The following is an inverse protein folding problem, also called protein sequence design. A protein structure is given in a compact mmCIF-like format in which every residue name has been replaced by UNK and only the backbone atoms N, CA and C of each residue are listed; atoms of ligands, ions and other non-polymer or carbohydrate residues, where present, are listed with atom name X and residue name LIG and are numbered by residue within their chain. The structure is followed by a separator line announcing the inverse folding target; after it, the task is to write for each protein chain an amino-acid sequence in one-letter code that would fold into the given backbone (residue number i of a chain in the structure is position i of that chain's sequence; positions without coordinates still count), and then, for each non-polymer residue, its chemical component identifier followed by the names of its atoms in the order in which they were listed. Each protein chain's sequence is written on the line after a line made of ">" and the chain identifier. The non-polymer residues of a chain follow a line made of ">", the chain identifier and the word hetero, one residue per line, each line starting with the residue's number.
data_IF_563775355106
#
_entry.id   IF_563775355106
#
_cell.length_a   1.000
_cell.length_b   1.000
_cell.length_c   1.000
_cell.angle_alpha   90.00
_cell.angle_beta   90.00
_cell.angle_gamma   90.00
#
_symmetry.space_group_name_H-M   'P 1'
#
loop_
_entity.id
_entity.type
_entity.pdbx_description
1 polymer ?
#
# COMPACT_ATOMS: atom_id res chain seq x y z
N UNK A 1 1.45 -3.95 4.01
CA UNK A 1 0.15 -3.39 3.42
C UNK A 1 0.30 -2.63 3.79
N UNK A 2 0.49 -1.25 3.13
CA UNK A 2 0.18 -0.12 3.47
C UNK A 2 -1.08 0.11 3.44
N UNK A 3 -1.77 0.63 3.89
CA UNK A 3 -3.27 1.24 3.94
C UNK A 3 -2.85 2.17 3.81
N UNK A 4 -3.54 3.23 3.10
CA UNK A 4 -3.46 4.68 2.88
C UNK A 4 -4.78 5.16 3.12
N UNK A 5 -4.66 6.48 4.06
CA UNK A 5 -5.88 7.15 4.21
C UNK A 5 -6.12 8.84 3.51
N UNK A 6 -7.17 8.59 3.24
CA UNK A 6 -7.47 10.52 2.12
C UNK A 6 -8.01 10.84 3.59
N UNK A 7 -7.51 11.91 4.29
CA UNK A 7 -7.92 12.68 4.97
C UNK A 7 -8.22 14.07 3.90
N UNK A 8 -9.30 14.33 3.74
CA UNK A 8 -9.78 15.48 3.74
C UNK A 8 -10.01 16.30 4.48
N UNK A 9 -9.02 17.51 4.50
CA UNK A 9 -9.16 18.46 5.65
C UNK A 9 -10.68 19.13 5.63
N UNK A 10 -11.26 18.99 6.55
CA UNK A 10 -12.09 19.90 7.46
C UNK A 10 -11.32 20.45 8.48
N UNK A 11 -11.32 21.59 8.95
CA UNK A 11 -10.16 21.96 9.61
C UNK A 11 -11.15 21.92 11.08
N UNK A 12 -10.22 20.44 11.85
CA UNK A 12 -10.47 20.57 13.63
C UNK A 12 -10.18 18.84 14.04
N UNK A 13 -9.02 19.15 15.04
CA UNK A 13 -9.45 18.40 15.83
C UNK A 13 -7.62 17.37 15.71
N UNK A 14 -6.44 17.47 16.93
CA UNK A 14 -5.68 16.17 16.78
C UNK A 14 -6.04 14.79 17.87
N UNK A 15 -4.91 14.34 17.48
CA UNK A 15 -5.31 13.01 18.04
C UNK A 15 -3.96 12.75 19.36
N UNK A 16 -4.16 12.44 20.11
CA UNK A 16 -3.22 12.32 21.21
C UNK A 16 -3.20 10.55 21.34
N UNK A 17 -1.98 9.70 21.51
CA UNK A 17 -1.42 8.50 20.98
C UNK A 17 -0.43 8.19 22.15
N UNK A 18 -1.16 7.61 23.09
CA UNK A 18 -0.28 7.16 24.62
C UNK A 18 0.90 5.81 24.39
N UNK A 19 1.49 5.68 24.49
CA UNK A 19 2.65 4.40 24.29
C UNK A 19 2.78 3.73 25.59
N UNK A 20 2.19 2.05 26.12
CA UNK A 20 1.85 1.78 26.98
C UNK A 20 3.72 1.04 27.25
N UNK A 21 4.02 0.99 28.35
CA UNK A 21 5.21 0.36 28.80
C UNK A 21 5.24 -0.99 29.22
N UNK A 22 5.81 -1.71 28.84
CA UNK A 22 5.41 -3.67 29.04
C UNK A 22 6.95 -3.79 30.30
N UNK A 23 6.32 -4.19 31.32
CA UNK A 23 7.05 -4.45 32.70
C UNK A 23 7.35 -5.79 32.37
N UNK A 24 9.06 -6.33 32.01
CA UNK A 24 9.51 -7.93 31.99
C UNK A 24 8.93 -8.17 33.70
N UNK A 25 8.69 -9.67 34.47
CA UNK A 25 8.16 -10.64 35.30
C UNK A 25 9.62 -11.18 35.22
N UNK A 26 10.24 -10.84 36.27
CA UNK A 26 11.65 -12.01 37.10
C UNK A 26 11.27 -13.63 37.52
N UNK A 27 11.39 -14.45 37.19
CA UNK A 27 11.46 -15.77 37.54
C UNK A 27 12.23 -16.33 38.88
N UNK A 28 11.37 -17.07 39.45
CA UNK A 28 11.05 -17.63 41.06
C UNK A 28 12.73 -18.74 41.35
N UNK A 29 13.27 -18.82 42.16
CA UNK A 29 14.62 -19.37 42.42
C UNK A 29 13.26 -20.84 43.26
N UNK A 30 13.56 -21.99 43.16
CA UNK A 30 13.30 -23.33 43.55
C UNK A 30 14.50 -23.84 45.02
N UNK A 31 14.53 -23.46 46.03
CA UNK A 31 14.76 -24.17 47.24
C UNK A 31 14.60 -25.92 47.11
N UNK A 32 15.98 -27.03 47.08
CA UNK A 32 16.42 -27.84 47.40
C UNK A 32 16.34 -28.62 48.52
N UNK A 33 15.72 -29.12 49.11
CA UNK A 33 15.17 -29.91 50.25
C UNK A 33 16.58 -30.80 50.86
N UNK A 34 16.88 -30.42 52.06
CA UNK A 34 18.02 -31.57 52.14
C UNK A 34 17.30 -33.15 52.61
N UNK A 35 17.99 -34.28 52.38
CA UNK A 35 16.88 -35.97 52.42
C UNK A 35 17.92 -35.82 53.88
N UNK A 36 17.14 -36.27 54.89
CA UNK A 36 17.63 -37.70 55.80
C UNK A 36 17.98 -38.76 56.00
N UNK A 37 19.44 -39.59 56.15
CA UNK A 37 19.08 -41.29 55.81
C UNK A 37 18.17 -41.71 57.50
N UNK A 38 17.11 -42.47 56.97
CA UNK A 38 16.83 -43.52 58.42
C UNK A 38 17.14 -44.50 57.90
N UNK A 39 18.12 -45.56 58.85
CA UNK A 39 18.41 -46.92 58.56
C UNK A 39 16.81 -47.67 59.27
N UNK A 40 16.74 -48.70 58.57
CA UNK A 40 16.03 -49.61 59.28
C UNK A 40 16.48 -50.78 59.07
N UNK A 41 16.62 -51.96 59.56
CA UNK A 41 17.59 -53.41 59.19
C UNK A 41 15.84 -54.18 59.38
N UNK A 42 15.34 -54.84 58.62
CA UNK A 42 15.14 -55.99 58.63
C UNK A 42 14.18 -56.96 57.93
N UNK A 43 14.42 -58.17 57.54
CA UNK A 43 13.67 -59.46 57.06
C UNK A 43 14.12 -59.44 55.28
N UNK A 44 15.55 -60.01 55.76
CA UNK A 44 15.88 -61.19 54.48
C UNK A 44 15.24 -62.46 53.96
N UNK A 45 13.62 -62.78 54.18
CA UNK A 45 12.59 -63.64 54.39
C UNK A 45 11.37 -63.16 53.06
N UNK A 46 11.63 -61.78 53.52
CA UNK A 46 10.55 -61.37 52.65
C UNK A 46 10.94 -60.55 51.40
N UNK A 47 11.62 -60.96 50.82
CA UNK A 47 12.68 -60.21 49.44
C UNK A 47 12.34 -61.12 49.11
N UNK A 48 12.14 -62.11 48.25
CA UNK A 48 11.87 -62.53 47.13
C UNK A 48 10.66 -62.32 46.44
N UNK A 49 9.11 -62.06 46.98
CA UNK A 49 8.08 -61.57 46.54
C UNK A 49 8.15 -60.11 46.29
N UNK A 50 9.14 -59.66 47.47
CA UNK A 50 8.90 -58.09 47.20
C UNK A 50 9.94 -57.68 45.61
N UNK A 51 10.72 -58.94 45.24
CA UNK A 51 11.19 -58.19 44.09
C UNK A 51 10.49 -58.55 42.41
N UNK A 52 9.30 -59.25 42.98
CA UNK A 52 8.72 -59.61 41.46
C UNK A 52 7.69 -58.95 41.44
N UNK A 53 7.29 -58.04 42.75
CA UNK A 53 5.98 -57.23 42.57
C UNK A 53 6.82 -55.50 42.48
N UNK A 54 7.76 -55.41 42.92
CA UNK A 54 9.02 -54.17 42.60
C UNK A 54 8.97 -54.21 41.06
N UNK A 55 9.40 -55.60 40.56
CA UNK A 55 9.97 -55.33 39.00
C UNK A 55 8.41 -54.85 38.23
N UNK A 56 7.22 -55.49 38.52
CA UNK A 56 6.08 -55.37 38.21
C UNK A 56 5.47 -53.70 37.64
N UNK A 57 5.90 -53.44 39.48
CA UNK A 57 5.89 -51.96 39.32
C UNK A 57 6.19 -50.90 38.47
N UNK A 58 7.65 -51.65 38.70
CA UNK A 58 8.79 -50.22 38.13
C UNK A 58 8.43 -50.73 36.24
N UNK A 59 8.14 -51.97 35.99
CA UNK A 59 7.69 -52.04 34.62
C UNK A 59 6.04 -50.87 33.99
N UNK A 60 5.02 -50.97 34.91
CA UNK A 60 4.06 -50.31 34.86
C UNK A 60 4.33 -48.60 35.08
N UNK A 61 5.17 -48.32 35.70
CA UNK A 61 6.01 -47.00 35.90
C UNK A 61 6.66 -46.75 34.84
N UNK A 62 7.25 -47.29 33.75
CA UNK A 62 8.16 -47.25 32.74
C UNK A 62 7.24 -47.68 31.47
N UNK A 63 6.04 -48.33 31.64
CA UNK A 63 5.29 -48.08 30.72
C UNK A 63 3.83 -46.90 30.36
N UNK A 64 3.74 -46.41 31.91
CA UNK A 64 3.11 -44.86 31.91
C UNK A 64 3.62 -43.95 31.61
N UNK A 65 5.28 -43.64 31.94
CA UNK A 65 6.09 -42.61 31.51
C UNK A 65 6.06 -42.80 29.85
N UNK A 66 6.48 -44.03 29.45
CA UNK A 66 6.55 -44.12 27.58
C UNK A 66 4.79 -43.46 26.67
N UNK A 67 3.46 -43.54 27.53
CA UNK A 67 2.36 -43.28 27.12
C UNK A 67 2.38 -42.10 27.11
N UNK A 68 2.87 -41.27 28.10
CA UNK A 68 2.89 -39.93 28.74
C UNK A 68 3.86 -39.33 27.12
N UNK A 69 5.27 -39.95 27.02
CA UNK A 69 5.88 -39.15 26.28
C UNK A 69 5.15 -39.72 24.70
N UNK A 70 4.87 -40.48 24.46
CA UNK A 70 4.13 -40.88 23.08
C UNK A 70 3.21 -39.49 23.25
N UNK A 71 2.20 -39.18 23.92
CA UNK A 71 1.50 -38.39 23.94
C UNK A 71 1.71 -36.86 23.75
N UNK A 72 2.72 -36.31 24.45
CA UNK A 72 3.38 -35.40 24.30
C UNK A 72 4.05 -34.93 22.69
N UNK A 73 4.80 -36.69 22.28
CA UNK A 73 5.48 -36.17 21.16
C UNK A 73 4.46 -35.78 20.01
N UNK A 74 2.88 -36.62 20.51
CA UNK A 74 1.75 -36.17 18.92
C UNK A 74 1.47 -34.74 19.01
N UNK A 75 1.42 -34.32 20.35
CA UNK A 75 0.88 -32.59 20.47
C UNK A 75 1.95 -32.21 20.00
N UNK A 76 3.14 -32.42 20.11
CA UNK A 76 4.73 -31.58 19.64
C UNK A 76 4.49 -31.80 18.17
N UNK A 77 4.19 -32.69 17.76
CA UNK A 77 4.22 -32.73 16.80
C UNK A 77 2.99 -32.33 15.40
N UNK A 78 1.85 -32.19 15.96
CA UNK A 78 0.82 -31.60 15.57
C UNK A 78 0.56 -30.08 15.66
N UNK A 79 1.58 -29.57 16.92
CA UNK A 79 1.83 -28.25 16.43
C UNK A 79 3.09 -27.73 15.72
N UNK A 80 4.02 -28.55 15.41
CA UNK A 80 5.51 -28.45 14.71
C UNK A 80 4.69 -28.61 13.48
N UNK A 81 3.34 -29.36 12.99
CA UNK A 81 2.76 -29.14 11.44
C UNK A 81 2.31 -28.51 11.13
N UNK A 82 1.41 -27.52 12.04
CA UNK A 82 1.02 -26.39 11.95
C UNK A 82 1.75 -25.18 11.70
N UNK A 83 2.72 -25.54 11.64
CA UNK A 83 3.77 -23.98 11.32
C UNK A 83 3.66 -22.79 11.73
N UNK A 84 3.24 -23.17 13.15
CA UNK A 84 3.07 -21.20 13.66
C UNK A 84 4.52 -20.36 13.55
N UNK A 85 4.33 -19.46 12.69
CA UNK A 85 4.99 -18.45 12.57
C UNK A 85 5.24 -17.63 13.59
N UNK A 86 5.80 -17.30 14.54
CA UNK A 86 5.79 -16.17 15.21
C UNK A 86 7.17 -15.15 14.79
N UNK A 87 5.69 -13.97 14.27
CA UNK A 87 6.42 -13.43 13.76
C UNK A 87 6.77 -12.25 14.50
N UNK A 88 8.63 -12.26 15.04
CA UNK A 88 8.65 -11.06 15.51
C UNK A 88 9.11 -10.09 14.95
N UNK A 89 8.28 -8.98 15.34
CA UNK A 89 8.57 -7.46 14.86
C UNK A 89 9.32 -6.49 15.34
N UNK A 90 10.53 -6.17 14.80
CA UNK A 90 11.48 -5.28 15.86
C UNK A 90 11.74 -3.84 14.99
N UNK A 91 10.84 -3.39 15.62
CA UNK A 91 10.69 -1.58 15.57
C UNK A 91 11.69 -0.96 15.57
N UNK A 92 12.55 -1.00 14.20
CA UNK A 92 13.95 -0.08 14.61
C UNK A 92 13.23 1.35 14.00
N UNK A 93 13.52 2.51 14.43
CA UNK A 93 13.65 3.74 13.93
C UNK A 93 14.46 4.06 12.63
N UNK A 94 14.26 3.42 11.66
CA UNK A 94 15.91 4.16 10.16
C UNK A 94 15.66 5.34 10.59
N UNK A 95 17.45 5.66 10.48
CA UNK A 95 17.25 6.94 10.38
C UNK A 95 17.26 7.54 8.64
N UNK A 96 17.47 6.81 8.21
CA UNK A 96 17.07 7.76 6.47
C UNK A 96 15.92 6.79 6.45
N UNK A 97 15.06 7.08 5.26
CA UNK A 97 13.79 6.46 5.32
C UNK A 97 13.81 6.88 3.68
N UNK A 98 13.18 5.21 2.74
CA UNK A 98 13.23 5.22 1.42
C UNK A 98 11.71 5.94 0.92
N UNK A 99 11.77 7.11 0.08
CA UNK A 99 10.66 7.94 -0.40
C UNK A 99 10.07 6.79 -1.12
N UNK A 100 8.79 6.79 -0.64
CA UNK A 100 7.53 5.78 -1.33
C UNK A 100 7.63 6.40 -3.03
N UNK A 101 7.21 5.52 -3.99
CA UNK A 101 7.16 5.70 -5.42
C UNK A 101 5.64 6.41 -5.24
N UNK A 102 5.40 7.31 -5.76
CA UNK A 102 3.98 8.29 -6.06
C UNK A 102 3.62 8.41 -7.46
N UNK A 103 2.57 7.59 -7.97
CA UNK A 103 2.33 7.36 -9.60
C UNK A 103 1.03 8.05 -10.11
N UNK A 104 1.32 8.54 -10.38
CA UNK A 104 -0.18 9.35 -11.43
C UNK A 104 -0.22 8.56 -12.78
N UNK A 105 -1.79 7.77 -12.86
CA UNK A 105 -2.17 7.09 -14.10
C UNK A 105 -3.11 8.19 -14.49
N UNK A 106 -3.25 8.04 -16.31
CA UNK A 106 -3.90 8.61 -17.01
C UNK A 106 -4.64 8.06 -17.71
N UNK A 107 -6.18 7.94 -18.14
CA UNK A 107 -6.80 7.02 -19.17
C UNK A 107 -6.84 8.12 -20.66
N UNK A 108 -6.33 9.26 -20.42
CA UNK A 108 -6.13 10.04 -21.97
C UNK A 108 -4.93 10.76 -21.57
N UNK A 109 -4.17 11.00 -22.42
CA UNK A 109 -2.86 12.45 -22.42
C UNK A 109 -3.11 12.94 -23.40
N UNK A 110 -4.48 13.26 -24.01
CA UNK A 110 -4.60 14.47 -25.30
C UNK A 110 -5.73 15.28 -24.83
N UNK A 111 -5.58 16.34 -25.66
CA UNK A 111 -7.11 17.40 -25.35
C UNK A 111 -7.95 16.86 -26.21
N UNK A 112 -9.49 17.43 -26.29
CA UNK A 112 -10.10 17.26 -27.38
C UNK A 112 -9.69 18.15 -28.98
N UNK A 113 -9.25 19.32 -27.88
CA UNK A 113 -8.98 19.88 -29.68
C UNK A 113 -7.82 19.83 -30.00
N UNK A 114 -6.71 18.84 -29.79
CA UNK A 114 -5.66 18.12 -30.11
C UNK A 114 -6.30 16.91 -31.00
N UNK A 115 -7.03 15.66 -30.20
CA UNK A 115 -7.43 14.74 -30.65
C UNK A 115 -8.53 14.95 -32.25
N UNK A 116 -9.20 16.23 -31.62
CA UNK A 116 -10.80 16.53 -33.14
C UNK A 116 -9.37 17.37 -33.86
N UNK A 117 -8.37 17.45 -33.95
CA UNK A 117 -7.45 17.95 -35.16
C UNK A 117 -7.22 16.49 -35.64
N UNK A 118 -7.17 15.56 -35.42
CA UNK A 118 -6.26 14.63 -35.58
C UNK A 118 -7.46 13.75 -35.95
N UNK A 119 -8.42 13.85 -35.66
CA UNK A 119 -10.00 12.26 -36.23
C UNK A 119 -11.16 13.37 -36.16
N UNK A 120 -11.38 14.72 -37.42
CA UNK A 120 -12.16 15.52 -37.40
C UNK A 120 -13.65 14.86 -36.96
N UNK A 121 -13.63 13.07 -37.68
CA UNK A 121 -14.69 12.48 -38.30
C UNK A 121 -15.12 12.20 -36.87
N UNK A 122 -15.11 11.71 -35.71
CA UNK A 122 -14.78 10.87 -34.37
C UNK A 122 -15.34 12.25 -33.59
N UNK A 123 -15.41 13.89 -33.96
CA UNK A 123 -15.87 14.82 -33.55
C UNK A 123 -17.16 15.31 -33.61
N UNK A 124 -18.00 15.76 -32.28
CA UNK A 124 -19.08 16.15 -32.71
C UNK A 124 -19.29 18.17 -31.98
N UNK A 125 -20.06 18.82 -32.53
CA UNK A 125 -20.97 19.98 -31.97
C UNK A 125 -21.36 19.44 -30.47
N UNK A 126 -21.11 19.97 -29.14
CA UNK A 126 -21.90 19.50 -27.80
C UNK A 126 -23.00 19.91 -28.23
N UNK A 127 -24.45 18.96 -27.70
CA UNK A 127 -25.64 19.33 -28.30
C UNK A 127 -25.85 20.45 -27.46
N UNK A 128 -25.87 20.76 -26.21
CA UNK A 128 -25.94 22.08 -25.44
C UNK A 128 -24.40 22.83 -25.29
N UNK A 129 -24.42 24.00 -26.21
CA UNK A 129 -23.47 24.28 -25.97
C UNK A 129 -23.02 25.45 -24.35
N UNK A 130 -24.32 25.69 -24.35
CA UNK A 130 -24.14 26.71 -23.01
C UNK A 130 -23.80 25.97 -21.54
N UNK A 131 -24.66 24.88 -21.32
CA UNK A 131 -24.31 23.77 -20.67
C UNK A 131 -22.71 23.46 -20.49
N UNK A 132 -22.31 23.02 -21.59
CA UNK A 132 -20.65 22.70 -21.70
C UNK A 132 -20.25 24.11 -21.75
N UNK A 133 -20.55 25.49 -21.85
CA UNK A 133 -19.42 26.28 -21.45
C UNK A 133 -19.41 26.95 -20.34
N UNK A 134 -20.55 26.14 -19.55
CA UNK A 134 -20.63 26.69 -18.33
C UNK A 134 -19.89 25.58 -17.40
N UNK A 135 -19.57 24.30 -18.05
CA UNK A 135 -18.43 23.23 -17.33
C UNK A 135 -17.23 23.66 -17.29
N UNK A 136 -16.79 24.26 -18.79
CA UNK A 136 -15.80 24.38 -19.36
C UNK A 136 -15.27 25.77 -19.94
N UNK A 137 -15.16 26.22 -19.61
CA UNK A 137 -15.12 27.62 -19.15
C UNK A 137 -13.91 28.54 -20.06
N UNK A 138 -12.80 27.55 -19.88
CA UNK A 138 -11.54 27.94 -20.74
C UNK A 138 -11.72 27.67 -21.71
N UNK A 139 -12.39 26.25 -22.29
CA UNK A 139 -12.58 26.17 -23.74
C UNK A 139 -13.66 26.81 -24.46
N UNK A 140 -14.34 27.97 -23.45
CA UNK A 140 -15.10 28.91 -24.91
C UNK A 140 -15.02 29.95 -24.82
N UNK A 141 -13.70 30.57 -23.85
CA UNK A 141 -13.09 31.67 -24.14
C UNK A 141 -12.93 32.83 -25.08
N UNK A 142 -12.72 31.76 -26.41
CA UNK A 142 -12.26 32.48 -27.88
C UNK A 142 -13.94 32.25 -28.69
N UNK A 143 -15.08 32.03 -28.36
CA UNK A 143 -16.03 31.89 -28.59
C UNK A 143 -16.31 30.34 -29.28
N UNK A 144 -17.85 29.95 -29.51
CA UNK A 144 -18.54 28.66 -28.89
C UNK A 144 -18.68 28.21 -30.37
N UNK A 145 -18.10 29.02 -31.33
CA UNK A 145 -18.71 28.73 -32.94
C UNK A 145 -18.00 27.06 -33.39
N UNK A 146 -16.77 26.92 -32.87
CA UNK A 146 -15.91 26.00 -33.11
C UNK A 146 -15.34 24.93 -32.32
N UNK A 147 -16.02 24.41 -31.28
CA UNK A 147 -15.99 23.43 -30.21
C UNK A 147 -16.21 22.53 -30.83
N UNK A 148 -15.76 21.45 -30.97
CA UNK A 148 -15.47 20.10 -30.93
C UNK A 148 -15.16 19.28 -29.75
N UNK A 149 -16.20 18.06 -30.07
CA UNK A 149 -15.91 17.28 -28.50
C UNK A 149 -16.21 16.12 -29.49
N UNK A 150 -14.85 14.90 -28.82
CA UNK A 150 -14.67 13.82 -29.05
C UNK A 150 -16.20 12.91 -29.03
N UNK A 151 -16.67 11.83 -30.00
CA UNK A 151 -18.07 11.51 -30.01
C UNK A 151 -17.96 10.28 -29.14
N UNK A 152 -19.22 10.03 -28.22
CA UNK A 152 -19.19 8.95 -27.67
C UNK A 152 -19.37 7.73 -27.86
N UNK A 153 -18.50 7.14 -28.57
CA UNK A 153 -19.11 5.75 -29.05
C UNK A 153 -17.47 4.73 -29.16
N UNK A 154 -17.56 3.51 -28.97
CA UNK A 154 -16.90 2.57 -28.71
C UNK A 154 -15.35 3.05 -29.84
N UNK A 155 -15.81 2.81 -31.10
CA UNK A 155 -14.80 3.59 -31.71
C UNK A 155 -13.96 4.42 -31.76
N UNK A 156 -14.47 5.75 -31.05
CA UNK A 156 -13.28 7.06 -30.88
C UNK A 156 -13.12 6.93 -29.25
N UNK A 157 -13.22 5.89 -28.19
CA UNK A 157 -12.67 5.35 -26.96
C UNK A 157 -11.64 4.90 -27.31
N UNK A 158 -11.75 3.24 -28.67
CA UNK A 158 -11.01 2.39 -28.66
C UNK A 158 -9.68 3.36 -29.58
N UNK A 159 -9.81 4.40 -30.26
CA UNK A 159 -9.12 5.21 -31.05
C UNK A 159 -7.77 5.51 -30.16
N UNK A 160 -8.59 6.45 -28.68
CA UNK A 160 -8.02 6.71 -27.95
C UNK A 160 -6.71 6.05 -27.05
N UNK A 161 -7.39 4.86 -27.00
CA UNK A 161 -6.46 3.97 -25.88
C UNK A 161 -5.70 3.56 -27.15
N UNK A 162 -5.42 3.44 -28.30
CA UNK A 162 -4.25 3.32 -28.72
C UNK A 162 -2.95 4.44 -29.11
N UNK A 163 -3.68 5.51 -29.03
CA UNK A 163 -2.91 6.99 -28.81
C UNK A 163 -2.18 7.08 -27.47
N UNK A 164 -2.95 6.63 -26.78
CA UNK A 164 -2.38 5.91 -25.27
C UNK A 164 -1.79 5.24 -25.37
N UNK A 165 -1.46 4.06 -25.97
CA UNK A 165 -0.70 2.82 -25.94
C UNK A 165 0.26 3.01 -27.00
N UNK A 166 0.18 3.81 -28.26
CA UNK A 166 1.05 3.79 -28.69
C UNK A 166 2.22 5.02 -27.96
N UNK A 167 1.83 5.40 -27.08
CA UNK A 167 2.71 6.41 -26.86
C UNK A 167 3.12 7.61 -27.49
N UNK A 168 2.33 7.80 -28.31
CA UNK A 168 2.40 9.04 -29.67
C UNK A 168 2.32 10.40 -29.32
N UNK A 169 1.27 10.54 -28.45
CA UNK A 169 0.45 11.96 -27.96
C UNK A 169 0.88 12.14 -26.40
N UNK A 170 1.23 12.98 -26.22
CA UNK A 170 1.12 13.68 -24.64
C UNK A 170 1.05 15.31 -24.36
N UNK A 171 0.24 15.42 -24.27
CA UNK A 171 -0.04 17.28 -24.61
C UNK A 171 0.85 17.77 -23.17
N UNK A 172 1.75 18.60 -24.46
CA UNK A 172 2.82 19.22 -23.68
C UNK A 172 2.82 19.85 -22.76
N UNK A 173 1.48 20.48 -22.54
CA UNK A 173 0.80 21.27 -21.36
C UNK A 173 0.68 20.84 -20.02
N UNK A 174 -0.16 19.52 -20.44
CA UNK A 174 -0.45 18.96 -19.08
C UNK A 174 0.85 18.00 -18.44
N UNK A 175 2.27 18.34 -19.23
CA UNK A 175 3.13 17.63 -18.58
C UNK A 175 4.51 18.65 -18.55
N UNK A 176 3.56 20.03 -18.65
CA UNK A 176 5.38 20.75 -18.31
C UNK A 176 5.40 21.07 -16.47
N UNK A 177 4.16 21.41 -15.86
CA UNK A 177 4.71 21.88 -14.08
C UNK A 177 5.16 20.76 -13.58
N UNK A 178 4.91 19.23 -13.80
CA UNK A 178 5.21 17.95 -12.79
C UNK A 178 6.34 17.43 -13.54
N UNK A 179 7.13 17.99 -14.92
CA UNK A 179 8.28 17.74 -15.21
C UNK A 179 8.03 16.09 -15.24
N UNK A 180 7.07 15.73 -15.94
CA UNK A 180 6.73 14.19 -16.15
C UNK A 180 7.87 13.90 -17.32
N UNK A 181 8.47 14.30 -18.02
CA UNK A 181 9.63 13.58 -19.13
C UNK A 181 10.61 12.82 -18.05
N UNK A 182 10.89 13.48 -16.55
CA UNK A 182 11.71 12.98 -15.61
C UNK A 182 11.47 11.50 -15.48
N UNK A 183 9.55 11.34 -14.83
CA UNK A 183 9.49 10.05 -14.25
C UNK A 183 9.47 8.77 -14.76
N UNK A 184 9.10 7.95 -14.47
CA UNK A 184 9.13 6.68 -15.14
C UNK A 184 7.86 6.22 -15.46
N UNK A 185 7.88 6.01 -16.98
CA UNK A 185 6.78 5.98 -18.03
C UNK A 185 6.74 4.21 -17.70
N UNK A 186 5.18 3.72 -16.96
CA UNK A 186 4.24 2.78 -17.21
C UNK A 186 3.06 2.27 -17.49
N UNK A 187 2.47 0.95 -18.03
CA UNK A 187 1.46 0.98 -18.79
C UNK A 187 0.33 0.30 -18.12
N UNK A 188 -0.59 0.47 -17.13
CA UNK A 188 -1.34 -0.96 -16.36
C UNK A 188 -2.78 -1.24 -17.39
N UNK A 189 -2.70 -2.81 -17.65
CA UNK A 189 -3.60 -3.13 -18.61
C UNK A 189 -5.09 -3.95 -17.88
N UNK A 190 -5.83 -2.89 -17.98
CA UNK A 190 -7.12 -3.94 -17.06
C UNK A 190 -8.29 -4.37 -18.50
N UNK A 191 -9.28 -3.48 -17.84
CA UNK A 191 -10.11 -2.90 -19.25
C UNK A 191 -9.58 -2.16 -19.97
N UNK A 192 -9.12 -1.10 -19.62
CA UNK A 192 -8.70 -0.07 -20.61
C UNK A 192 -7.00 -0.40 -19.97
N UNK A 193 -5.94 0.89 -20.98
CA UNK A 193 -5.03 0.76 -20.54
C UNK A 193 -4.84 2.63 -19.53
N UNK A 194 -4.24 2.37 -18.82
CA UNK A 194 -3.94 3.25 -18.21
C UNK A 194 -2.29 3.56 -18.31
N UNK A 195 -2.14 5.33 -18.94
CA UNK A 195 -0.50 5.65 -18.49
C UNK A 195 0.04 6.35 -17.40
N UNK A 196 0.69 5.38 -17.31
CA UNK A 196 1.64 6.40 -15.44
C UNK A 196 2.62 6.39 -15.45
N UNK A 197 3.10 7.75 -14.61
CA UNK A 197 3.89 8.75 -14.16
C UNK A 197 4.47 8.27 -12.84
N UNK A 198 5.80 7.66 -12.42
CA UNK A 198 5.89 7.34 -11.13
C UNK A 198 7.37 8.28 -10.96
N UNK A 199 7.44 8.58 -10.09
CA UNK A 199 8.35 9.89 -9.18
C UNK A 199 8.97 8.30 -7.85
N UNK A 200 9.87 8.24 -7.99
CA UNK A 200 10.66 7.78 -7.23
C UNK A 200 10.68 6.11 -7.32
N UNK A 201 9.84 5.37 -8.93
CA UNK A 201 9.72 3.69 -9.61
C UNK A 201 11.01 3.07 -9.48
N UNK A 202 11.55 2.18 -8.63
CA UNK A 202 12.80 1.31 -8.80
C UNK A 202 13.12 0.04 -9.79
N UNK A 203 11.54 -0.71 -10.19
CA UNK A 203 11.48 -1.99 -10.73
C UNK A 203 12.04 -1.73 -11.72
N UNK A 204 12.39 -0.76 -12.89
CA UNK A 204 12.61 -0.44 -13.80
C UNK A 204 13.75 0.54 -14.22
N UNK A 205 14.22 1.23 -12.65
CA UNK A 205 15.96 1.71 -13.30
C UNK A 205 16.80 1.17 -12.35
N UNK A 206 17.19 0.48 -12.91
CA UNK A 206 18.91 -0.74 -12.41
C UNK A 206 19.68 0.26 -12.08
N UNK A 207 19.65 1.52 -12.03
CA UNK A 207 20.55 2.25 -11.45
C UNK A 207 20.57 3.05 -10.94
N UNK A 208 19.41 3.75 -11.14
CA UNK A 208 18.86 5.32 -10.35
C UNK A 208 19.34 5.03 -8.86
N UNK A 209 19.92 6.15 -7.91
CA UNK A 209 20.11 5.81 -6.39
C UNK A 209 18.58 6.65 -5.86
N UNK A 210 18.58 5.55 -4.90
CA UNK A 210 16.93 5.50 -4.36
C UNK A 210 16.55 7.44 -3.75
N UNK A 211 15.37 7.95 -3.49
CA UNK A 211 15.76 8.72 -3.12
C UNK A 211 15.64 8.61 -1.82
N UNK A 212 16.33 8.93 -0.62
CA UNK A 212 16.20 8.38 0.67
C UNK A 212 15.99 10.12 1.41
N UNK A 213 14.95 9.99 2.42
CA UNK A 213 14.89 11.50 3.35
C UNK A 213 15.27 11.00 4.65
N UNK A 214 16.43 11.74 5.20
CA UNK A 214 16.41 11.61 7.01
C UNK A 214 15.35 12.39 7.48
N UNK A 215 14.56 12.04 8.48
CA UNK A 215 13.47 11.98 9.21
C UNK A 215 13.87 12.95 10.68
N UNK A 216 13.58 13.90 10.49
CA UNK A 216 13.58 15.35 11.10
C UNK A 216 12.42 15.47 12.45
N UNK A 217 12.31 14.77 13.57
CA UNK A 217 10.93 14.55 13.75
C UNK A 217 10.97 16.15 14.75
N UNK A 218 11.73 17.19 14.71
CA UNK A 218 11.60 18.64 14.88
C UNK A 218 10.90 19.33 14.20
N UNK A 219 11.10 18.76 12.72
CA UNK A 219 10.50 20.09 12.08
C UNK A 219 8.97 20.28 11.77
N UNK A 220 8.59 21.70 11.73
CA UNK A 220 7.26 22.21 11.94
C UNK A 220 6.59 21.31 10.95
N UNK A 221 6.72 20.50 9.92
CA UNK A 221 6.20 19.85 8.67
C UNK A 221 5.58 18.03 9.37
N UNK A 222 6.76 17.91 10.67
CA UNK A 222 6.14 16.44 10.78
C UNK A 222 6.32 15.41 9.56
N UNK A 223 7.05 15.17 9.15
CA UNK A 223 7.18 13.86 8.32
C UNK A 223 6.65 14.08 6.95
N UNK A 224 6.28 15.48 6.25
CA UNK A 224 5.68 15.83 4.94
C UNK A 224 7.11 15.05 3.86
N UNK A 225 6.83 13.98 3.18
CA UNK A 225 7.93 13.44 2.22
C UNK A 225 7.82 14.56 1.41
N UNK A 226 6.35 14.25 0.05
CA UNK A 226 6.35 15.40 -0.71
C UNK A 226 5.34 15.54 -0.88
N UNK A 227 4.77 16.87 -1.91
CA UNK A 227 3.71 17.98 -2.00
C UNK A 227 3.69 18.01 -3.52
N UNK A 228 2.73 17.78 -3.94
CA UNK A 228 2.48 17.83 -5.49
C UNK A 228 1.39 18.90 -5.54
N UNK A 229 1.50 19.16 -6.60
CA UNK A 229 0.33 20.65 -7.19
C UNK A 229 0.24 19.57 -8.60
N UNK A 230 -1.03 19.49 -8.51
CA UNK A 230 -1.80 18.73 -9.29
C UNK A 230 -2.51 19.79 -10.42
N UNK A 231 -2.10 20.85 -11.40
CA UNK A 231 -3.74 21.75 -11.66
C UNK A 231 -4.21 20.87 -13.43
N UNK A 232 -5.42 20.21 -12.75
CA UNK A 232 -6.86 19.66 -13.71
C UNK A 232 -7.36 20.61 -14.08
N UNK A 233 -7.42 21.63 -14.20
CA UNK A 233 -8.18 22.84 -14.54
C UNK A 233 -7.96 22.74 -16.23
N UNK A 234 -6.79 22.40 -16.56
CA UNK A 234 -7.09 22.46 -18.07
C UNK A 234 -7.15 20.21 -18.56
N UNK A 235 -6.88 19.87 -17.63
CA UNK A 235 -7.64 18.35 -17.92
C UNK A 235 -8.51 18.26 -18.80
N UNK A 236 -9.26 18.18 -19.87
CA UNK A 236 -10.21 17.91 -20.48
C UNK A 236 -11.20 16.64 -20.22
N UNK A 237 -12.19 16.39 -19.53
CA UNK A 237 -12.67 15.55 -18.87
C UNK A 237 -13.30 14.48 -20.11
N UNK A 238 -12.81 13.42 -21.05
CA UNK A 238 -13.58 12.53 -21.90
C UNK A 238 -14.41 11.95 -21.66
N UNK A 239 -15.94 12.84 -21.74
CA UNK A 239 -17.41 12.00 -21.44
C UNK A 239 -17.20 10.49 -21.22
N UNK A 240 -17.84 9.75 -20.14
CA UNK A 240 -18.49 10.41 -19.30
C UNK A 240 -17.72 11.58 -18.29
N UNK A 241 -17.91 12.45 -18.23
CA UNK A 241 -17.78 13.61 -16.98
C UNK A 241 -17.86 13.52 -15.87
N UNK A 242 -18.19 12.25 -15.36
CA UNK A 242 -18.40 11.86 -14.28
C UNK A 242 -17.23 10.86 -13.95
N UNK A 243 -16.57 10.37 -14.81
CA UNK A 243 -15.68 9.36 -15.12
C UNK A 243 -14.11 10.09 -14.56
N UNK A 244 -13.49 9.40 -13.58
CA UNK A 244 -11.88 10.08 -12.85
C UNK A 244 -11.32 9.83 -13.96
N UNK A 245 -10.59 10.72 -14.62
CA UNK A 245 -9.52 10.73 -15.66
C UNK A 245 -8.01 10.69 -15.06
N UNK A 246 -7.70 10.93 -14.26
CA UNK A 246 -6.56 10.72 -13.14
C UNK A 246 -6.52 10.03 -12.03
N UNK A 247 -5.89 9.01 -11.65
CA UNK A 247 -5.60 8.08 -10.61
C UNK A 247 -3.83 8.55 -10.40
N UNK A 248 -4.14 8.71 -8.36
CA UNK A 248 -2.74 8.23 -7.63
C UNK A 248 -2.89 7.15 -6.55
N UNK A 249 -1.67 6.76 -7.56
CA UNK A 249 -1.49 5.23 -5.87
C UNK A 249 0.34 6.04 -5.32
N UNK A 250 0.31 5.54 -4.28
CA UNK A 250 1.60 5.89 -3.11
C UNK A 250 1.88 4.22 -2.84
N UNK A 251 3.13 3.57 -3.58
CA UNK A 251 3.18 2.37 -3.41
C UNK A 251 4.96 2.53 -2.81
N UNK A 252 4.95 0.64 -2.75
CA UNK A 252 6.56 0.82 -2.51
C UNK A 252 7.58 1.03 -3.83
N UNK A 253 8.69 1.39 -3.97
CA UNK A 253 9.48 2.07 -4.93
C UNK A 253 9.44 0.47 -5.69
N UNK A 254 9.71 -0.66 -5.42
CA UNK A 254 9.91 -1.90 -5.56
C UNK A 254 8.86 -2.56 -5.86
N UNK A 255 7.70 -2.60 -5.49
CA UNK A 255 6.29 -2.63 -6.06
C UNK A 255 5.49 -2.30 -7.51
N UNK A 256 5.06 -2.91 -8.11
CA UNK A 256 4.64 -2.36 -9.43
C UNK A 256 3.07 -2.07 -8.47
N UNK A 257 2.02 -1.23 -9.31
CA UNK A 257 1.17 -0.49 -9.00
C UNK A 257 0.05 -1.25 -9.55
N UNK A 258 -0.80 -2.00 -8.74
CA UNK A 258 -2.03 -2.41 -9.12
C UNK A 258 -3.43 -1.37 -8.91
N UNK A 259 -4.19 -1.64 -10.25
CA UNK A 259 -5.32 -0.94 -10.18
C UNK A 259 -6.38 -1.03 -8.73
N UNK A 260 -6.46 -1.05 -8.07
CA UNK A 260 -7.38 -1.35 -7.08
C UNK A 260 -6.49 -0.47 -5.94
N UNK A 261 -5.38 -0.46 -6.14
CA UNK A 261 -4.44 0.80 -5.19
C UNK A 261 -4.11 1.92 -5.73
N UNK A 262 -5.35 2.10 -6.77
CA UNK A 262 -5.59 3.29 -7.02
C UNK A 262 -6.67 4.42 -7.00
N UNK A 263 -6.22 5.95 -6.70
CA UNK A 263 -7.18 6.74 -6.06
C UNK A 263 -7.70 7.70 -7.42
N UNK A 264 -9.03 7.93 -7.56
CA UNK A 264 -9.56 8.42 -8.44
C UNK A 264 -9.44 9.96 -7.95
N UNK A 265 -8.78 11.01 -9.31
CA UNK A 265 -9.12 12.15 -8.93
C UNK A 265 -9.80 12.96 -9.94
N UNK A 266 -10.62 14.15 -9.18
CA UNK A 266 -12.21 14.16 -9.48
C UNK A 266 -11.47 15.06 -10.65
N UNK A 267 -11.46 15.49 -11.74
CA UNK A 267 -11.01 16.28 -12.83
C UNK A 267 -11.59 17.96 -12.98
N UNK A 268 -11.24 18.85 -13.09
CA UNK A 268 -11.55 20.47 -13.37
C UNK A 268 -10.87 20.84 -12.02
N UNK A 269 -10.43 20.49 -11.03
CA UNK A 269 -10.07 20.87 -9.75
C UNK A 269 -8.66 21.14 -10.03
N UNK A 270 -8.14 22.00 -8.81
CA UNK A 270 -6.28 21.71 -8.67
C UNK A 270 -6.16 20.93 -7.27
N UNK A 271 -5.26 19.86 -7.35
CA UNK A 271 -5.00 19.71 -6.02
C UNK A 271 -3.84 20.25 -4.95
N UNK A 272 -3.92 20.22 -4.15
CA UNK A 272 -2.63 20.65 -3.71
C UNK A 272 -2.12 18.77 -2.88
N UNK A 273 -1.35 17.35 -2.75
CA UNK A 273 -1.54 16.62 -2.68
C UNK A 273 -0.19 16.39 -1.61
N UNK A 274 -0.31 16.37 -0.20
CA UNK A 274 0.72 15.82 0.48
C UNK A 274 0.59 14.35 1.12
N UNK A 275 1.85 14.17 0.82
CA UNK A 275 2.33 12.22 1.40
C UNK A 275 2.86 12.61 2.67
N UNK A 276 2.49 12.28 3.96
CA UNK A 276 3.30 12.28 5.06
C UNK A 276 3.02 11.04 6.21
N UNK A 277 4.01 10.54 6.86
CA UNK A 277 4.32 9.38 7.31
C UNK A 277 3.30 9.79 8.47
N UNK A 278 2.35 8.72 8.65
CA UNK A 278 0.76 8.52 9.57
C UNK A 278 1.46 7.71 10.75
N UNK A 279 2.46 6.47 10.11
CA UNK A 279 3.63 5.87 10.95
C UNK A 279 4.09 5.11 10.41
N UNK A 280 5.34 4.40 11.32
CA UNK A 280 6.51 3.93 10.58
C UNK A 280 6.19 2.98 9.13
N UNK A 281 4.85 2.07 9.19
CA UNK A 281 4.47 1.13 8.05
C UNK A 281 3.15 2.23 7.27
N UNK A 282 3.05 3.46 7.76
CA UNK A 282 1.60 4.04 6.94
C UNK A 282 1.81 5.27 6.65
N UNK A 283 1.71 5.67 4.57
CA UNK A 283 1.37 6.92 4.71
C UNK A 283 0.05 7.74 4.56
N UNK A 284 -0.03 8.99 4.70
CA UNK A 284 -1.63 9.24 4.70
C UNK A 284 -1.66 10.59 4.00
N UNK A 285 -2.64 10.40 2.86
CA UNK A 285 -2.67 11.19 2.00
C UNK A 285 -3.77 12.41 2.38
N UNK A 286 -3.72 13.81 2.06
CA UNK A 286 -4.35 14.43 2.64
C UNK A 286 -4.42 15.88 1.21
N UNK A 287 -5.86 15.44 0.79
CA UNK A 287 -6.02 16.55 -0.74
C UNK A 287 -6.54 18.08 0.22
N UNK A 288 -6.69 18.85 -0.32
CA UNK A 288 -7.12 20.18 -0.48
C UNK A 288 -7.52 20.87 -1.92
N UNK A 289 -9.28 20.77 -1.76
CA UNK A 289 -9.55 21.17 -2.83
C UNK A 289 -10.01 22.68 -2.58
#
# INVERSE_FOLDING_TARGET
>A
MLLLRIVKYSVGGSIVISNTEETVTESREDSIAKEKPALEKTNRRRAIEKTVVWKTLKSFVFLFCLIFLIIQSVEFFNIYYKYPTTIVTDITVAKEFEEPAITLCFTTTISFKEFCSYEPDECEKPRNMEEFCRKHINDCRNGTTNSKIPRQRFLTAFIMQQYLFNDSYNDALLFEKYEYASKVRTFIRHFTVLKCYSENLHLYRSRSKLKTKKLTFNDEWRGLFSSIELDQTEIETFYPTDEPQVFIGIHSPYIPLEIDDLHAIIPGTKYEIYVQLASIHFCIFCSKE
#
